data_IF_628397452570
#
_entry.id   IF_628397452570
#
_cell.length_a   1.000
_cell.length_b   1.000
_cell.length_c   1.000
_cell.angle_alpha   90.00
_cell.angle_beta   90.00
_cell.angle_gamma   90.00
#
_symmetry.space_group_name_H-M   'P 1'
#
loop_
_entity.id
_entity.type
_entity.pdbx_description
1 polymer ?
#
# COMPACT_ATOMS: atom_id res chain seq x y z
N UNK A 1 -21.99 -3.06 -8.36
CA UNK A 1 -22.56 -3.00 -9.92
C UNK A 1 -23.00 -1.53 -10.29
N UNK A 2 -24.50 -0.98 -9.04
CA UNK A 2 -24.97 -0.27 -9.57
C UNK A 2 -24.50 1.24 -10.01
N UNK A 3 -23.79 1.65 -9.04
CA UNK A 3 -22.90 2.78 -8.66
C UNK A 3 -22.06 3.05 -9.66
N UNK A 4 -21.15 1.88 -9.97
CA UNK A 4 -20.04 2.42 -11.02
C UNK A 4 -20.89 2.16 -12.58
N UNK A 5 -21.87 1.41 -12.52
CA UNK A 5 -22.44 1.41 -14.40
C UNK A 5 -23.24 2.60 -14.10
N UNK A 6 -23.92 3.12 -13.37
CA UNK A 6 -24.66 4.44 -13.46
C UNK A 6 -23.39 5.75 -13.54
N UNK A 7 -22.32 5.47 -12.99
CA UNK A 7 -21.30 6.83 -13.42
C UNK A 7 -20.19 6.33 -14.45
N UNK A 8 -20.39 5.36 -14.99
CA UNK A 8 -19.89 4.74 -16.45
C UNK A 8 -20.64 5.37 -17.58
N UNK A 9 -22.31 4.81 -17.22
CA UNK A 9 -23.15 5.53 -18.51
C UNK A 9 -23.27 7.08 -18.50
N UNK A 10 -23.15 7.74 -17.69
CA UNK A 10 -23.00 9.50 -17.18
C UNK A 10 -21.58 9.81 -18.27
N UNK A 11 -20.53 9.03 -18.06
CA UNK A 11 -19.47 9.48 -18.54
C UNK A 11 -19.74 9.34 -19.92
N UNK A 12 -19.98 7.97 -20.61
CA UNK A 12 -20.11 7.56 -22.10
C UNK A 12 -21.36 8.80 -22.49
N UNK A 13 -22.40 8.84 -22.13
CA UNK A 13 -23.44 9.57 -22.40
C UNK A 13 -23.28 11.08 -22.55
N UNK A 14 -22.21 11.82 -21.67
CA UNK A 14 -21.91 12.81 -22.13
C UNK A 14 -20.81 13.17 -23.14
N UNK A 15 -20.04 12.12 -23.13
CA UNK A 15 -19.22 11.81 -24.38
C UNK A 15 -19.87 11.83 -25.98
N UNK A 16 -20.97 11.37 -25.82
CA UNK A 16 -21.70 11.09 -27.15
C UNK A 16 -22.18 12.49 -27.24
N UNK A 17 -22.81 13.04 -26.27
CA UNK A 17 -23.78 13.86 -26.60
C UNK A 17 -23.03 15.19 -27.19
N UNK A 18 -21.30 15.03 -27.10
CA UNK A 18 -20.62 15.94 -27.31
C UNK A 18 -20.43 16.36 -29.61
N UNK A 19 -20.77 15.57 -29.50
CA UNK A 19 -20.87 15.05 -31.37
C UNK A 19 -22.36 15.02 -31.97
N UNK A 20 -23.40 14.82 -31.36
CA UNK A 20 -25.20 15.06 -31.40
C UNK A 20 -25.81 16.17 -31.51
N UNK A 21 -26.25 16.89 -32.43
CA UNK A 21 -27.41 17.65 -32.63
C UNK A 21 -29.30 16.56 -32.57
N UNK A 22 -28.96 16.94 -31.00
CA UNK A 22 -30.22 16.32 -30.54
C UNK A 22 -31.20 17.95 -30.64
N UNK A 23 -32.09 18.03 -30.75
CA UNK A 23 -33.58 18.12 -31.13
C UNK A 23 -34.56 18.24 -30.24
N UNK A 24 -34.50 16.82 -29.61
CA UNK A 24 -35.87 16.60 -28.52
C UNK A 24 -35.39 15.55 -27.57
N UNK A 25 -35.60 16.67 -25.77
CA UNK A 25 -35.65 15.85 -24.53
C UNK A 25 -35.95 14.35 -24.27
N UNK A 26 -36.94 13.75 -25.29
CA UNK A 26 -37.78 12.73 -25.29
C UNK A 26 -36.16 11.01 -25.49
N UNK A 27 -35.63 11.59 -26.60
CA UNK A 27 -34.10 11.16 -27.26
C UNK A 27 -32.95 11.29 -25.87
N UNK A 28 -33.38 12.32 -25.45
CA UNK A 28 -31.79 12.24 -24.40
C UNK A 28 -32.43 10.79 -23.27
N UNK A 29 -33.74 11.05 -22.59
CA UNK A 29 -34.33 9.84 -21.55
C UNK A 29 -34.11 8.38 -22.52
N UNK A 30 -34.67 8.32 -23.51
CA UNK A 30 -34.17 6.91 -24.60
C UNK A 30 -32.97 6.60 -24.72
N UNK A 31 -32.26 7.53 -24.93
CA UNK A 31 -30.47 7.26 -25.43
C UNK A 31 -29.91 6.77 -23.99
N UNK A 32 -29.92 7.53 -22.87
CA UNK A 32 -29.63 7.25 -21.76
C UNK A 32 -29.93 5.97 -20.86
N UNK A 33 -31.14 5.81 -21.25
CA UNK A 33 -31.76 4.26 -20.63
C UNK A 33 -30.88 3.31 -21.38
N UNK A 34 -31.56 3.20 -22.46
CA UNK A 34 -30.71 1.94 -23.64
C UNK A 34 -29.37 1.74 -22.74
N UNK A 35 -28.61 2.86 -22.92
CA UNK A 35 -27.00 2.86 -22.80
C UNK A 35 -27.04 2.14 -21.90
N UNK A 36 -27.87 2.40 -20.27
CA UNK A 36 -27.48 2.00 -19.21
C UNK A 36 -28.12 1.04 -19.25
N UNK A 37 -28.97 0.23 -19.62
CA UNK A 37 -29.40 -1.15 -19.51
C UNK A 37 -28.31 -2.36 -20.33
N UNK A 38 -28.06 -2.07 -21.58
CA UNK A 38 -26.92 -1.97 -22.38
C UNK A 38 -25.56 -2.69 -21.71
N UNK A 39 -24.93 -1.65 -20.62
CA UNK A 39 -24.21 -1.72 -19.87
C UNK A 39 -24.48 -2.73 -18.83
N UNK A 40 -25.35 -2.48 -17.96
CA UNK A 40 -25.90 -2.83 -16.47
C UNK A 40 -25.97 -4.43 -17.03
N UNK A 41 -27.07 -4.69 -17.85
CA UNK A 41 -27.48 -6.52 -17.56
C UNK A 41 -26.10 -7.26 -18.05
N UNK A 42 -25.71 -7.23 -19.18
CA UNK A 42 -24.46 -7.85 -19.18
C UNK A 42 -23.25 -7.47 -18.10
N UNK A 43 -22.58 -7.11 -17.69
CA UNK A 43 -22.17 -6.65 -16.43
C UNK A 43 -22.63 -7.13 -15.26
N UNK A 44 -23.85 -7.51 -14.98
CA UNK A 44 -24.56 -7.50 -14.09
C UNK A 44 -24.32 -9.18 -14.00
N UNK A 45 -24.93 -9.49 -15.05
CA UNK A 45 -25.20 -11.03 -15.32
C UNK A 45 -23.70 -11.92 -15.60
N UNK A 46 -23.03 -11.08 -16.38
CA UNK A 46 -21.10 -11.55 -16.24
C UNK A 46 -20.64 -11.64 -14.63
N UNK A 47 -21.07 -10.85 -13.89
CA UNK A 47 -20.14 -11.03 -12.83
C UNK A 47 -21.03 -11.54 -11.57
N UNK A 48 -21.90 -11.68 -11.30
CA UNK A 48 -23.07 -12.51 -11.35
C UNK A 48 -22.63 -13.96 -11.37
N UNK A 49 -22.48 -14.50 -12.29
CA UNK A 49 -22.01 -15.60 -13.21
C UNK A 49 -20.61 -15.95 -12.73
N UNK A 50 -19.83 -15.11 -12.64
CA UNK A 50 -17.85 -15.04 -12.47
C UNK A 50 -18.17 -15.98 -10.91
N UNK A 51 -18.77 -14.94 -9.99
CA UNK A 51 -18.74 -15.16 -8.71
C UNK A 51 -19.56 -15.69 -8.40
N UNK A 52 -20.58 -16.83 -8.53
CA UNK A 52 -21.39 -18.04 -8.18
C UNK A 52 -20.39 -19.06 -8.65
N UNK A 53 -19.78 -18.84 -9.99
CA UNK A 53 -18.97 -20.02 -10.16
C UNK A 53 -17.26 -20.17 -9.57
N UNK A 54 -17.03 -18.73 -8.99
CA UNK A 54 -15.57 -18.72 -7.88
C UNK A 54 -16.31 -19.05 -6.29
N UNK A 55 -17.56 -19.16 -5.92
CA UNK A 55 -17.66 -19.19 -4.62
C UNK A 55 -18.28 -20.88 -4.94
N UNK A 56 -18.55 -21.48 -5.77
CA UNK A 56 -19.11 -22.87 -5.89
C UNK A 56 -17.62 -23.77 -6.17
N UNK A 57 -16.74 -23.07 -6.58
CA UNK A 57 -14.96 -23.52 -6.62
C UNK A 57 -14.69 -23.83 -5.22
N UNK A 58 -14.85 -22.89 -4.24
CA UNK A 58 -14.08 -22.42 -2.95
C UNK A 58 -14.76 -23.58 -2.46
N UNK A 59 -16.55 -23.62 -2.32
CA UNK A 59 -17.34 -24.19 -1.62
C UNK A 59 -17.10 -26.08 -1.62
N UNK A 60 -16.87 -26.01 -2.70
CA UNK A 60 -16.04 -27.61 -3.28
C UNK A 60 -15.17 -27.91 -3.03
N UNK A 61 -13.92 -26.93 -2.31
CA UNK A 61 -12.69 -26.72 -1.97
C UNK A 61 -11.67 -27.38 -3.34
N UNK A 62 -11.93 -26.54 -4.53
CA UNK A 62 -11.23 -26.80 -5.68
C UNK A 62 -10.30 -25.79 -5.77
N UNK A 63 -10.86 -24.53 -5.03
CA UNK A 63 -10.03 -23.06 -4.88
C UNK A 63 -10.23 -22.44 -3.43
N UNK A 64 -8.98 -22.27 -3.03
CA UNK A 64 -8.60 -21.27 -1.84
C UNK A 64 -7.18 -21.44 -1.72
N UNK A 65 -7.10 -20.39 -0.52
CA UNK A 65 -6.05 -19.70 -0.13
C UNK A 65 -5.21 -20.97 0.23
N UNK A 66 -3.84 -20.87 0.22
CA UNK A 66 -2.69 -21.64 0.95
C UNK A 66 -2.43 -20.87 2.59
N UNK A 67 -2.92 -21.66 3.47
CA UNK A 67 -3.11 -21.13 4.77
C UNK A 67 -1.85 -21.73 5.89
N UNK A 68 -1.68 -20.50 6.30
CA UNK A 68 -0.70 -21.19 7.47
C UNK A 68 -0.97 -21.06 8.87
N UNK A 69 -1.27 -21.43 9.92
CA UNK A 69 -1.38 -21.40 10.87
C UNK A 69 -0.12 -20.86 11.91
N UNK A 70 -0.49 -19.80 12.85
CA UNK A 70 0.45 -19.39 14.06
C UNK A 70 0.20 -19.87 15.22
N UNK A 71 0.71 -20.73 15.84
CA UNK A 71 0.48 -21.46 17.21
C UNK A 71 0.29 -22.85 16.98
N UNK A 72 0.32 -23.22 18.29
CA UNK A 72 0.59 -25.01 18.60
C UNK A 72 -0.43 -25.39 19.41
N UNK A 73 -1.06 -24.61 20.30
CA UNK A 73 -2.19 -24.80 21.51
C UNK A 73 -3.25 -24.75 20.86
N UNK A 74 -3.86 -25.33 22.25
CA UNK A 74 -5.46 -25.70 21.57
C UNK A 74 -6.32 -25.07 21.36
N UNK A 75 -6.40 -23.48 20.73
CA UNK A 75 -6.70 -22.57 20.40
C UNK A 75 -6.75 -22.65 19.02
N UNK A 76 -5.75 -22.83 18.66
CA UNK A 76 -4.78 -23.33 17.06
C UNK A 76 -5.48 -24.49 16.58
N UNK A 77 -5.61 -25.91 17.61
CA UNK A 77 -5.87 -26.99 17.15
C UNK A 77 -7.97 -26.88 17.11
N UNK A 78 -8.69 -26.10 17.71
CA UNK A 78 -9.80 -25.63 17.85
C UNK A 78 -10.01 -25.29 16.25
N UNK A 79 -9.00 -24.38 16.14
CA UNK A 79 -9.99 -23.55 14.69
C UNK A 79 -9.63 -23.87 13.32
N UNK A 80 -8.47 -25.09 13.16
CA UNK A 80 -7.92 -25.84 13.04
C UNK A 80 -9.26 -26.84 12.22
N UNK A 81 -9.85 -27.24 13.58
CA UNK A 81 -10.87 -28.37 13.57
C UNK A 81 -12.20 -27.75 13.19
N UNK A 82 -12.58 -27.01 13.51
CA UNK A 82 -13.63 -25.86 12.94
C UNK A 82 -13.60 -25.50 11.32
N UNK A 83 -12.91 -24.71 11.15
CA UNK A 83 -12.44 -24.76 9.52
C UNK A 83 -12.37 -25.50 9.00
N UNK A 84 -11.54 -27.04 9.00
CA UNK A 84 -11.97 -28.03 8.20
C UNK A 84 -12.81 -28.97 8.23
N UNK A 85 -13.38 -28.98 9.30
CA UNK A 85 -15.09 -29.65 9.72
C UNK A 85 -15.83 -28.80 8.89
N UNK A 86 -15.68 -27.37 8.37
CA UNK A 86 -16.92 -27.16 8.24
C UNK A 86 -17.90 -27.74 7.01
N UNK A 87 -18.89 -27.64 6.81
CA UNK A 87 -19.95 -28.15 5.60
C UNK A 87 -19.76 -27.14 4.47
N UNK A 88 -19.53 -26.27 4.44
CA UNK A 88 -19.17 -24.92 3.88
C UNK A 88 -17.62 -24.96 3.84
N UNK A 89 -16.72 -25.20 3.04
CA UNK A 89 -15.64 -24.84 3.06
C UNK A 89 -15.79 -22.82 2.23
N UNK A 90 -14.66 -22.40 3.59
CA UNK A 90 -14.07 -21.04 3.26
C UNK A 90 -13.02 -20.98 2.57
N UNK A 91 -12.23 -21.59 2.27
CA UNK A 91 -11.30 -21.78 1.17
C UNK A 91 -10.12 -21.93 1.84
N UNK A 92 -9.99 -22.31 3.21
CA UNK A 92 -8.55 -22.69 3.96
C UNK A 92 -8.15 -23.65 3.33
N UNK A 93 -7.15 -23.78 2.98
CA UNK A 93 -5.92 -24.84 2.53
C UNK A 93 -4.87 -24.45 3.45
N UNK A 94 -5.03 -25.27 4.92
CA UNK A 94 -3.89 -25.49 5.73
C UNK A 94 -2.52 -26.36 5.18
N UNK A 95 -1.04 -25.84 4.75
CA UNK A 95 -0.28 -26.35 4.63
C UNK A 95 0.72 -26.77 5.63
N UNK A 96 0.46 -25.60 6.67
CA UNK A 96 1.10 -26.26 8.05
C UNK A 96 1.24 -25.16 9.13
N UNK A 97 1.72 -25.69 10.65
CA UNK A 97 1.43 -24.46 11.63
C UNK A 97 2.64 -24.12 11.83
N UNK A 98 3.11 -23.31 12.50
CA UNK A 98 4.11 -22.76 12.98
C UNK A 98 4.30 -22.54 14.43
N UNK A 99 5.31 -22.59 15.79
CA UNK A 99 5.26 -22.57 16.92
C UNK A 99 5.56 -21.29 17.11
N UNK A 100 4.83 -20.41 18.50
CA UNK A 100 5.13 -19.42 18.75
C UNK A 100 5.34 -19.44 20.50
N UNK A 101 6.54 -19.17 20.47
CA UNK A 101 6.85 -18.36 22.18
C UNK A 101 6.90 -19.59 23.17
N UNK A 102 7.93 -20.87 22.27
CA UNK A 102 7.88 -21.94 23.11
C UNK A 102 6.53 -23.17 23.59
N UNK A 103 5.84 -22.77 22.95
CA UNK A 103 4.62 -23.43 22.58
C UNK A 103 4.83 -24.77 22.37
N UNK A 104 4.45 -25.42 23.30
CA UNK A 104 4.57 -26.68 23.00
C UNK A 104 3.39 -27.29 22.85
N UNK A 105 3.15 -27.93 21.09
CA UNK A 105 1.65 -28.30 20.70
C UNK A 105 2.38 -28.47 20.00
N UNK A 106 1.10 -29.68 19.24
CA UNK A 106 1.14 -30.44 17.61
C UNK A 106 -0.56 -30.20 17.42
N UNK A 107 -0.99 -29.48 16.16
CA UNK A 107 -2.16 -29.49 15.43
C UNK A 107 -2.02 -30.98 14.46
N UNK A 108 -3.22 -31.70 15.54
CA UNK A 108 -2.71 -33.26 14.78
C UNK A 108 -4.08 -32.75 13.24
N UNK A 109 -3.10 -33.29 12.04
CA UNK A 109 -3.65 -33.29 10.69
C UNK A 109 -3.18 -32.30 10.20
N UNK A 110 -1.89 -31.72 10.00
CA UNK A 110 -1.05 -30.50 9.52
C UNK A 110 0.53 -30.75 9.56
N UNK A 111 1.76 -30.74 8.97
CA UNK A 111 2.74 -30.71 9.60
C UNK A 111 2.91 -29.44 10.69
N UNK A 112 4.21 -29.80 11.02
CA UNK A 112 4.84 -28.54 12.10
C UNK A 112 5.98 -27.86 10.80
N UNK A 113 6.30 -26.87 10.00
CA UNK A 113 6.78 -26.27 9.45
C UNK A 113 7.77 -25.67 10.24
N UNK A 114 7.89 -25.09 11.14
CA UNK A 114 9.11 -24.39 11.97
C UNK A 114 8.64 -23.23 13.37
N UNK A 115 9.69 -22.80 13.53
CA UNK A 115 9.67 -21.07 14.44
C UNK A 115 9.08 -20.55 13.90
N UNK A 116 8.67 -19.05 14.86
CA UNK A 116 8.58 -17.71 14.16
C UNK A 116 9.66 -17.24 13.68
N UNK A 117 10.97 -17.36 13.79
CA UNK A 117 12.37 -17.34 13.00
C UNK A 117 11.89 -17.70 11.49
N UNK A 118 11.48 -18.49 11.12
CA UNK A 118 11.42 -19.52 9.98
C UNK A 118 10.03 -18.82 8.98
N UNK A 119 9.10 -17.91 9.81
CA UNK A 119 7.80 -17.55 8.82
C UNK A 119 8.23 -16.94 7.77
N UNK A 120 9.40 -15.80 7.19
CA UNK A 120 9.19 -15.19 6.52
C UNK A 120 9.80 -16.10 4.91
N UNK A 121 10.68 -17.08 5.94
CA UNK A 121 11.08 -18.35 4.61
C UNK A 121 9.95 -19.39 4.49
N UNK A 122 8.77 -19.47 5.27
CA UNK A 122 7.97 -20.77 5.13
C UNK A 122 7.47 -19.89 3.87
N UNK A 123 6.64 -18.74 4.44
CA UNK A 123 5.60 -17.98 3.61
C UNK A 123 6.24 -18.34 1.59
N UNK A 124 7.33 -17.84 1.23
CA UNK A 124 8.02 -17.89 0.21
C UNK A 124 8.29 -19.40 -0.22
N UNK A 125 8.68 -20.17 0.22
CA UNK A 125 8.75 -21.74 -0.01
C UNK A 125 7.20 -22.46 -0.01
N UNK A 126 6.36 -22.48 0.43
CA UNK A 126 5.08 -22.78 0.86
C UNK A 126 3.84 -21.85 -0.34
N UNK A 127 4.48 -20.63 -0.50
CA UNK A 127 3.87 -19.75 -1.67
C UNK A 127 2.49 -19.27 -0.50
N UNK A 128 2.11 -19.30 0.33
CA UNK A 128 0.96 -18.86 1.39
C UNK A 128 0.59 -17.78 0.83
N UNK A 129 -1.02 -17.83 0.75
CA UNK A 129 -1.68 -16.56 0.63
C UNK A 129 -1.83 -16.06 1.81
N UNK A 130 -2.40 -16.94 2.50
CA UNK A 130 -3.11 -16.38 4.21
C UNK A 130 -2.16 -16.98 5.48
N UNK A 131 -2.52 -15.89 6.34
CA UNK A 131 -2.03 -16.23 7.44
C UNK A 131 -3.23 -16.16 8.82
N UNK A 132 -3.39 -17.31 9.47
CA UNK A 132 -4.22 -17.41 10.22
C UNK A 132 -3.24 -17.22 11.88
N UNK A 133 -3.44 -16.64 12.91
CA UNK A 133 -2.63 -15.91 14.04
C UNK A 133 -3.63 -16.73 15.21
N UNK A 134 -3.20 -17.59 15.62
CA UNK A 134 -4.31 -18.56 16.77
C UNK A 134 -3.36 -19.08 18.18
N UNK A 135 -2.65 -17.73 18.79
CA UNK A 135 -1.95 -18.14 19.97
C UNK A 135 -2.69 -17.74 21.43
N UNK A 136 -2.34 -18.97 21.99
CA UNK A 136 -2.86 -19.16 23.20
C UNK A 136 -3.12 -17.38 24.34
N UNK A 137 -1.64 -16.80 24.51
CA UNK A 137 -1.77 -15.81 25.08
C UNK A 137 -1.45 -14.28 24.43
N UNK A 138 -2.46 -13.54 24.36
CA UNK A 138 -2.23 -12.31 23.63
C UNK A 138 -1.47 -11.60 24.44
N UNK A 139 0.06 -11.78 24.65
CA UNK A 139 0.71 -10.15 24.89
C UNK A 139 0.62 -9.34 23.85
N UNK A 140 0.47 -8.12 23.68
CA UNK A 140 0.31 -7.41 22.78
C UNK A 140 1.40 -6.84 22.37
N UNK A 141 2.77 -7.54 22.14
CA UNK A 141 3.95 -7.08 21.84
C UNK A 141 3.90 -8.60 20.69
N UNK A 142 3.70 -9.59 20.81
CA UNK A 142 3.69 -11.12 20.53
C UNK A 142 2.78 -10.77 18.78
N UNK A 143 1.82 -10.39 18.86
CA UNK A 143 0.87 -10.10 17.82
C UNK A 143 1.55 -8.96 16.74
N UNK A 144 1.65 -8.08 17.31
CA UNK A 144 2.75 -6.42 16.58
C UNK A 144 4.18 -7.23 16.24
N UNK A 145 4.97 -8.07 16.96
CA UNK A 145 6.04 -8.94 16.45
C UNK A 145 5.62 -9.86 15.28
N UNK A 146 5.18 -10.37 15.52
CA UNK A 146 4.36 -11.34 14.04
C UNK A 146 4.07 -10.55 13.16
N UNK A 147 2.79 -9.73 13.02
CA UNK A 147 2.59 -9.07 12.23
C UNK A 147 3.42 -8.02 11.60
N UNK A 148 4.69 -7.44 12.46
CA UNK A 148 6.12 -6.73 11.66
C UNK A 148 6.65 -7.76 10.99
N UNK A 149 6.91 -8.89 11.74
CA UNK A 149 7.60 -10.25 10.06
C UNK A 149 6.92 -10.21 9.25
N UNK A 150 5.38 -10.18 9.65
CA UNK A 150 4.60 -10.41 7.97
C UNK A 150 4.81 -9.33 7.13
N UNK A 151 5.24 -8.03 7.63
CA UNK A 151 4.96 -6.59 6.88
C UNK A 151 6.22 -6.39 5.92
N UNK A 152 5.73 -6.42 4.69
CA UNK A 152 6.57 -6.65 3.18
C UNK A 152 6.38 -8.08 2.64
N UNK A 153 5.45 -9.22 2.99
CA UNK A 153 4.91 -10.43 2.49
C UNK A 153 3.14 -9.73 1.69
N UNK A 154 3.27 -10.51 0.78
CA UNK A 154 2.00 -10.16 0.02
C UNK A 154 1.10 -11.26 0.61
N UNK A 155 0.86 -10.97 1.99
CA UNK A 155 -0.29 -12.37 2.38
C UNK A 155 -1.61 -11.64 3.16
N UNK A 156 -2.35 -12.05 3.50
CA UNK A 156 -3.68 -11.49 3.71
C UNK A 156 -3.36 -12.40 5.52
N UNK A 157 -3.62 -11.38 6.75
CA UNK A 157 -3.10 -11.65 8.07
C UNK A 157 -4.73 -12.22 8.66
N UNK A 158 -4.99 -12.68 9.46
CA UNK A 158 -6.48 -13.18 10.00
C UNK A 158 -5.84 -13.24 11.50
N UNK A 159 -6.52 -13.20 12.48
CA UNK A 159 -6.70 -12.96 14.12
C UNK A 159 -7.93 -13.94 14.66
N UNK A 160 -8.05 -14.26 15.62
CA UNK A 160 -9.25 -14.84 16.12
C UNK A 160 -9.07 -13.69 17.14
N UNK A 161 -10.87 -13.15 17.27
CA UNK A 161 -11.04 -11.88 18.19
C UNK A 161 -10.81 -12.16 19.73
N UNK A 162 -10.09 -11.98 20.69
CA UNK A 162 -10.25 -11.94 21.42
C UNK A 162 -12.01 -11.62 22.35
N UNK A 163 -12.25 -12.11 23.37
CA UNK A 163 -13.66 -11.93 24.04
C UNK A 163 -13.82 -10.87 24.05
N UNK A 164 -12.54 -10.00 24.79
CA UNK A 164 -12.90 -8.73 25.32
C UNK A 164 -13.40 -7.38 24.49
N UNK A 165 -12.38 -7.97 22.72
CA UNK A 165 -12.94 -7.00 21.76
C UNK A 165 -14.06 -7.23 21.41
N UNK A 166 -15.24 -8.65 21.02
CA UNK A 166 -16.52 -9.09 21.33
C UNK A 166 -17.23 -7.81 21.75
N UNK A 167 -16.89 -7.68 23.16
CA UNK A 167 -17.77 -6.88 24.30
C UNK A 167 -17.37 -5.49 23.95
N UNK A 168 -16.41 -4.91 23.43
CA UNK A 168 -16.06 -3.71 22.96
C UNK A 168 -16.39 -2.46 22.06
N UNK A 169 -17.20 -3.90 21.19
CA UNK A 169 -18.38 -3.49 20.00
C UNK A 169 -17.37 -3.10 18.64
N UNK A 170 -15.96 -3.50 18.98
CA UNK A 170 -14.50 -2.86 18.25
C UNK A 170 -15.04 -4.43 16.68
N UNK A 171 -15.55 -4.95 16.26
CA UNK A 171 -15.33 -5.88 16.05
C UNK A 171 -16.02 -5.65 14.67
N UNK A 172 -16.35 -5.58 13.64
CA UNK A 172 -17.31 -5.63 12.10
C UNK A 172 -16.95 -7.85 12.01
N UNK A 173 -17.79 -8.12 12.26
CA UNK A 173 -18.31 -9.34 12.65
C UNK A 173 -18.43 -9.78 10.84
N UNK A 174 -17.28 -10.49 10.17
CA UNK A 174 -17.81 -11.28 8.59
C UNK A 174 -18.17 -12.17 8.44
N UNK A 175 -18.69 -12.76 9.30
CA UNK A 175 -19.06 -14.10 9.09
C UNK A 175 -20.36 -14.47 10.14
N UNK A 176 -21.69 -14.86 9.96
CA UNK A 176 -22.39 -15.63 10.79
C UNK A 176 -22.21 -16.76 11.38
N UNK A 177 -21.81 -17.47 10.28
CA UNK A 177 -21.37 -19.11 10.77
C UNK A 177 -19.91 -19.36 10.47
N UNK A 178 -19.46 -20.01 11.68
CA UNK A 178 -18.09 -20.26 11.77
C UNK A 178 -17.13 -19.65 12.23
N UNK A 179 -15.88 -19.89 12.54
CA UNK A 179 -14.93 -19.50 13.28
C UNK A 179 -14.75 -17.65 12.85
N UNK A 180 -14.69 -16.67 14.22
CA UNK A 180 -14.45 -15.37 13.98
C UNK A 180 -13.23 -15.52 13.36
N UNK A 181 -13.33 -15.01 12.04
CA UNK A 181 -11.65 -14.21 12.05
C UNK A 181 -11.92 -12.90 11.80
N UNK A 182 -10.67 -12.16 12.07
CA UNK A 182 -10.71 -10.78 11.60
C UNK A 182 -9.47 -10.44 11.30
N UNK A 183 -9.74 -10.05 10.08
CA UNK A 183 -8.50 -9.26 8.54
C UNK A 183 -7.80 -8.39 9.14
N UNK A 184 -6.63 -8.06 9.57
CA UNK A 184 -5.61 -7.40 9.82
C UNK A 184 -5.55 -6.54 8.39
N UNK A 185 -6.27 -5.43 7.90
CA UNK A 185 -5.45 -4.72 6.48
C UNK A 185 -4.04 -3.75 7.01
N UNK A 186 -3.39 -5.27 6.38
CA UNK A 186 -1.81 -4.24 6.05
C UNK A 186 -1.59 -3.38 4.72
N UNK A 187 -2.66 -3.24 3.71
CA UNK A 187 -2.71 -1.88 2.98
C UNK A 187 -3.24 -0.89 3.77
N UNK A 188 -2.59 -0.28 3.20
CA UNK A 188 -2.64 1.50 3.58
C UNK A 188 -3.80 2.14 3.10
N UNK A 189 -3.68 1.61 1.55
CA UNK A 189 -4.88 2.35 0.53
C UNK A 189 -5.33 1.69 0.06
N UNK A 190 -7.07 1.21 0.01
CA UNK A 190 -7.44 0.46 -0.84
C UNK A 190 -7.34 0.58 -2.33
N UNK A 191 -7.52 -0.10 -3.39
CA UNK A 191 -7.17 -0.01 -4.74
C UNK A 191 -7.70 1.20 -5.45
N UNK A 192 -8.97 1.62 -5.50
CA UNK A 192 -9.57 2.63 -5.88
C UNK A 192 -8.78 4.26 -5.27
N UNK A 193 -8.36 4.34 -4.28
CA UNK A 193 -7.96 5.07 -3.90
C UNK A 193 -6.53 5.19 -4.09
N UNK A 194 -5.47 4.11 -4.47
CA UNK A 194 -4.35 4.32 -5.02
C UNK A 194 -4.22 4.76 -6.78
N UNK A 195 -5.36 4.13 -7.05
CA UNK A 195 -5.98 5.24 -8.39
C UNK A 195 -6.45 6.75 -8.92
N UNK A 196 -7.02 6.97 -7.51
CA UNK A 196 -7.61 8.06 -7.83
C UNK A 196 -6.21 9.14 -7.19
N UNK A 197 -5.26 8.47 -6.40
CA UNK A 197 -4.16 9.14 -5.67
C UNK A 197 -3.04 9.15 -7.16
N UNK A 198 -2.85 8.26 -8.04
CA UNK A 198 -1.86 8.38 -8.75
C UNK A 198 -2.26 9.53 -9.95
N UNK A 199 -3.37 9.14 -10.24
CA UNK A 199 -4.31 10.23 -11.05
C UNK A 199 -3.80 11.55 -10.56
N UNK A 200 -4.25 11.88 -9.36
CA UNK A 200 -3.83 13.20 -8.96
C UNK A 200 -2.56 13.41 -8.97
N UNK A 201 -2.13 12.75 -8.73
CA UNK A 201 -0.08 12.50 -8.60
C UNK A 201 0.38 13.11 -10.25
N UNK A 202 -0.10 12.39 -11.20
CA UNK A 202 0.43 12.90 -12.82
C UNK A 202 -0.01 13.95 -13.10
N UNK A 203 -1.15 14.35 -12.79
CA UNK A 203 -1.85 16.02 -12.88
C UNK A 203 -1.31 16.74 -12.51
N UNK A 204 -1.19 16.59 -11.65
CA UNK A 204 -0.56 17.69 -10.54
C UNK A 204 1.16 18.03 -11.15
N UNK A 205 1.73 17.19 -11.32
CA UNK A 205 2.85 16.98 -11.87
C UNK A 205 3.02 18.10 -13.26
N UNK A 206 2.39 17.31 -13.82
CA UNK A 206 2.41 17.50 -15.33
C UNK A 206 2.38 19.60 -15.03
N UNK A 207 0.75 19.64 -14.55
CA UNK A 207 0.74 20.97 -14.44
C UNK A 207 1.52 21.54 -13.63
N UNK A 208 2.49 21.35 -12.87
CA UNK A 208 3.84 22.52 -12.25
C UNK A 208 5.26 22.37 -13.02
N UNK A 209 4.71 21.63 -13.58
CA UNK A 209 6.14 21.18 -14.55
C UNK A 209 6.45 22.40 -15.97
N UNK A 210 4.84 22.11 -16.25
CA UNK A 210 4.93 22.74 -17.54
C UNK A 210 4.57 24.48 -17.37
N UNK A 211 3.38 24.41 -16.32
CA UNK A 211 3.28 26.13 -15.99
C UNK A 211 4.53 26.39 -15.04
N UNK A 212 5.48 25.65 -14.38
CA UNK A 212 6.29 26.23 -13.77
C UNK A 212 7.79 26.44 -14.79
N UNK A 213 7.66 25.78 -16.13
CA UNK A 213 8.76 26.05 -16.93
C UNK A 213 9.52 27.11 -17.01
N UNK A 214 8.97 28.40 -17.22
CA UNK A 214 9.83 29.80 -17.03
C UNK A 214 10.39 29.86 -15.82
N UNK A 215 9.87 29.50 -14.41
CA UNK A 215 10.09 29.94 -13.10
C UNK A 215 11.66 28.89 -13.29
N UNK A 216 11.53 27.45 -13.71
CA UNK A 216 12.66 26.31 -13.35
C UNK A 216 13.91 27.14 -14.28
N UNK A 217 13.83 27.65 -15.55
CA UNK A 217 14.35 28.12 -16.35
C UNK A 217 15.49 28.94 -15.44
N UNK A 218 14.37 30.24 -15.01
CA UNK A 218 14.77 31.44 -14.14
C UNK A 218 16.05 30.74 -13.28
N UNK A 219 15.19 29.86 -12.21
CA UNK A 219 15.79 29.07 -11.36
C UNK A 219 16.92 28.50 -11.90
N UNK A 220 17.30 27.74 -12.53
CA UNK A 220 18.26 27.47 -12.84
C UNK A 220 19.46 28.10 -13.82
N UNK A 221 19.15 29.14 -14.17
CA UNK A 221 20.29 30.15 -14.52
C UNK A 221 20.80 30.65 -13.24
N UNK A 222 20.31 30.71 -12.15
CA UNK A 222 20.72 32.15 -11.29
C UNK A 222 21.17 31.07 -10.24
N UNK A 223 21.35 29.64 -9.96
CA UNK A 223 21.86 28.93 -9.41
C UNK A 223 23.13 28.72 -10.21
N UNK A 224 23.33 28.61 -11.36
CA UNK A 224 24.79 28.29 -12.35
C UNK A 224 25.64 29.85 -12.11
N UNK A 225 25.14 30.76 -11.98
CA UNK A 225 25.29 32.17 -12.06
C UNK A 225 25.54 32.10 -10.49
N UNK A 226 25.25 31.62 -9.42
CA UNK A 226 25.56 31.71 -7.73
C UNK A 226 26.85 30.79 -8.01
N UNK A 227 26.88 29.88 -8.09
CA UNK A 227 28.36 28.84 -7.79
C UNK A 227 28.64 27.97 -9.16
N UNK A 228 29.74 27.67 -9.01
CA UNK A 228 30.40 26.83 -10.35
C UNK A 228 29.72 25.53 -9.91
N UNK A 229 29.09 24.33 -11.24
CA UNK A 229 28.68 23.30 -11.59
C UNK A 229 27.68 23.03 -11.82
N UNK A 230 26.91 22.23 -11.36
CA UNK A 230 25.91 20.88 -12.20
C UNK A 230 24.56 22.02 -11.69
N UNK A 231 23.40 22.42 -12.58
CA UNK A 231 22.19 23.00 -12.09
C UNK A 231 21.44 22.49 -10.87
N UNK A 232 21.44 20.75 -10.90
CA UNK A 232 20.33 19.59 -10.65
C UNK A 232 21.31 18.82 -9.70
N UNK A 233 21.16 18.66 -8.54
CA UNK A 233 21.86 17.71 -7.59
C UNK A 233 20.36 16.43 -7.59
N UNK A 234 21.62 15.48 -7.35
CA UNK A 234 20.88 14.42 -6.99
C UNK A 234 21.44 13.41 -6.08
N UNK A 235 20.64 12.62 -5.28
CA UNK A 235 20.41 11.77 -4.16
C UNK A 235 19.73 10.89 -4.22
N UNK A 236 20.69 9.86 -3.91
CA UNK A 236 19.89 7.95 -3.38
C UNK A 236 19.56 8.37 -2.02
N UNK A 237 18.00 8.07 -2.15
CA UNK A 237 16.75 7.67 -1.37
C UNK A 237 16.17 6.52 -1.24
N UNK A 238 15.67 5.99 -0.11
CA UNK A 238 14.92 5.30 -0.12
C UNK A 238 13.20 5.41 -0.41
N UNK A 239 12.54 4.39 -1.56
CA UNK A 239 11.70 5.00 -1.65
C UNK A 239 10.05 3.29 -1.43
N UNK A 240 9.46 3.25 -1.88
CA UNK A 240 8.63 2.03 -1.82
C UNK A 240 8.80 1.05 -1.66
N UNK A 241 8.32 0.04 -1.15
CA UNK A 241 8.89 -1.49 -0.56
C UNK A 241 10.36 -1.14 -0.51
N UNK A 242 11.31 -0.43 0.68
CA UNK A 242 12.72 -0.22 0.77
C UNK A 242 13.54 -0.35 -0.66
N UNK A 243 12.91 0.23 -1.97
CA UNK A 243 13.90 0.47 -3.28
C UNK A 243 14.62 1.42 -3.16
N UNK A 244 15.68 1.83 -4.01
CA UNK A 244 16.69 2.79 -3.71
C UNK A 244 15.93 3.81 -5.33
N UNK A 245 15.85 5.06 -5.22
CA UNK A 245 15.71 5.91 -5.95
C UNK A 245 16.67 6.80 -6.57
N UNK A 246 16.40 8.16 -7.19
CA UNK A 246 17.38 9.24 -7.04
C UNK A 246 16.32 9.92 -7.02
N UNK A 247 16.37 10.74 -6.34
CA UNK A 247 15.84 12.82 -5.80
C UNK A 247 16.78 13.73 -6.52
N UNK A 248 16.05 14.22 -7.68
CA UNK A 248 16.53 15.60 -8.19
C UNK A 248 16.00 16.92 -7.28
N UNK A 249 16.92 17.71 -6.93
CA UNK A 249 16.79 19.00 -6.72
C UNK A 249 17.55 19.99 -7.20
N UNK A 250 17.29 21.03 -7.02
CA UNK A 250 18.18 22.63 -7.55
C UNK A 250 19.08 21.95 -6.54
N UNK A 251 20.11 22.48 -7.43
CA UNK A 251 21.72 22.79 -6.32
C UNK A 251 21.58 23.56 -5.46
N UNK A 252 21.24 23.59 -4.29
CA UNK A 252 21.54 25.03 -3.12
C UNK A 252 22.83 24.89 -2.27
N UNK A 253 23.80 23.78 -2.51
CA UNK A 253 24.78 23.59 -1.51
C UNK A 253 25.88 23.89 -2.53
N UNK A 254 26.82 23.74 -2.04
CA UNK A 254 28.39 23.52 -2.91
C UNK A 254 28.54 22.29 -3.16
N UNK A 255 29.48 22.30 -4.43
CA UNK A 255 29.74 20.74 -5.21
C UNK A 255 30.13 19.62 -4.10
N UNK A 256 31.51 20.63 -3.05
CA UNK A 256 31.89 19.62 -2.09
C UNK A 256 31.35 19.36 -0.69
N UNK A 257 30.00 20.05 -0.28
CA UNK A 257 29.12 19.89 0.58
C UNK A 257 29.30 18.19 1.38
N UNK A 258 29.41 17.40 0.82
CA UNK A 258 28.97 15.94 1.19
C UNK A 258 30.73 15.25 1.50
N UNK A 259 31.52 15.90 1.05
CA UNK A 259 32.96 15.65 1.35
C UNK A 259 33.40 14.48 2.52
N UNK A 260 32.70 15.40 3.58
CA UNK A 260 32.68 14.49 4.80
C UNK A 260 31.87 13.65 4.91
N UNK A 261 31.31 13.25 4.40
CA UNK A 261 29.62 12.32 4.37
C UNK A 261 28.61 12.85 4.84
N UNK A 262 27.91 11.72 4.85
CA UNK A 262 26.65 12.21 5.46
C UNK A 262 26.33 13.34 6.16
N UNK A 263 25.37 14.42 6.25
CA UNK A 263 25.29 14.87 7.90
C UNK A 263 24.09 16.03 6.91
N UNK A 264 23.22 15.69 8.80
CA UNK A 264 22.25 16.92 8.54
C UNK A 264 22.42 18.23 8.39
N UNK A 265 21.99 19.04 7.40
CA UNK A 265 22.22 20.55 7.64
C UNK A 265 21.68 21.41 8.90
N UNK A 266 22.29 22.39 9.07
CA UNK A 266 21.83 23.35 10.14
C UNK A 266 21.25 24.30 9.34
N UNK A 267 20.76 25.34 10.97
CA UNK A 267 20.15 26.51 9.88
C UNK A 267 21.13 27.60 9.21
N UNK A 268 22.27 27.52 10.17
CA UNK A 268 23.31 28.39 9.49
C UNK A 268 24.61 27.21 8.85
N UNK A 269 24.79 26.78 8.08
CA UNK A 269 25.20 25.87 7.31
C UNK A 269 26.06 26.43 5.98
N UNK A 270 27.72 26.84 6.48
CA UNK A 270 28.49 27.47 5.72
C UNK A 270 28.49 26.75 4.34
N UNK A 271 27.88 25.44 4.04
CA UNK A 271 27.93 24.49 2.43
C UNK A 271 26.76 24.99 1.91
N UNK A 272 26.12 26.12 2.09
CA UNK A 272 24.86 26.47 1.45
C UNK A 272 25.31 27.68 0.85
N UNK A 273 25.08 27.77 -0.38
CA UNK A 273 25.25 29.27 -1.08
C UNK A 273 24.30 30.10 -0.87
N UNK A 274 24.07 31.27 -1.05
CA UNK A 274 23.41 32.59 -0.54
C UNK A 274 22.43 31.92 -1.93
N UNK A 275 22.29 31.97 -3.49
CA UNK A 275 21.01 31.46 -3.63
C UNK A 275 20.17 30.46 -3.31
N UNK A 276 20.70 29.43 -2.88
CA UNK A 276 21.02 28.54 -1.96
C UNK A 276 19.93 28.32 -0.67
N UNK A 277 20.13 29.05 0.43
CA UNK A 277 19.67 30.32 1.33
C UNK A 277 17.91 30.48 1.05
N UNK A 278 18.10 31.08 0.03
CA UNK A 278 16.57 31.49 -0.50
C UNK A 278 16.02 30.77 -1.01
N UNK A 279 16.50 29.64 -1.97
CA UNK A 279 15.69 28.38 -2.36
C UNK A 279 15.18 27.10 -2.03
N UNK A 280 15.95 27.31 -0.06
CA UNK A 280 15.39 26.43 0.81
C UNK A 280 14.55 26.75 1.38
N UNK A 281 14.57 28.36 1.88
CA UNK A 281 13.68 28.95 2.33
C UNK A 281 12.12 28.59 1.89
N UNK A 282 11.86 28.83 0.68
CA UNK A 282 11.03 28.62 0.14
C UNK A 282 10.53 27.17 -0.85
N UNK A 283 11.32 26.43 0.03
CA UNK A 283 11.28 25.44 -1.00
C UNK A 283 11.17 25.35 -2.71
N UNK A 284 11.97 25.90 -3.10
CA UNK A 284 12.16 25.80 -4.72
C UNK A 284 12.96 24.90 -5.06
N UNK A 285 13.50 24.50 -4.15
CA UNK A 285 14.90 23.61 -4.47
C UNK A 285 14.44 22.41 -4.47
N UNK A 286 12.85 22.03 -4.06
CA UNK A 286 12.34 20.97 -4.32
C UNK A 286 11.57 20.51 -5.38
N UNK A 287 11.30 21.51 -6.09
CA UNK A 287 10.17 21.59 -6.89
C UNK A 287 11.28 20.37 -7.87
N UNK A 288 11.62 20.20 -8.65
CA UNK A 288 12.31 19.36 -9.64
C UNK A 288 12.19 17.66 -9.42
N UNK A 289 11.30 17.73 -7.89
CA UNK A 289 11.10 16.58 -7.39
C UNK A 289 9.41 16.28 -8.16
N UNK A 290 8.42 16.87 -9.04
CA UNK A 290 7.62 16.54 -9.57
C UNK A 290 8.06 15.78 -10.52
N UNK A 291 9.53 16.07 -11.19
CA UNK A 291 9.79 14.56 -12.08
C UNK A 291 9.62 13.16 -11.61
N UNK A 292 10.39 13.46 -10.31
CA UNK A 292 10.03 12.10 -9.51
C UNK A 292 8.69 11.63 -9.08
N UNK A 293 7.72 12.42 -9.19
CA UNK A 293 6.07 11.83 -8.97
C UNK A 293 5.21 11.35 -9.86
N UNK A 294 5.90 11.85 -11.28
CA UNK A 294 5.38 11.84 -12.54
C UNK A 294 5.79 10.82 -13.04
N UNK A 295 7.75 10.25 -13.16
CA UNK A 295 7.51 9.02 -12.89
C UNK A 295 7.31 7.71 -12.17
N UNK A 296 7.01 8.18 -11.08
CA UNK A 296 6.32 7.22 -10.13
C UNK A 296 7.36 6.94 -9.07
N UNK A 297 8.37 7.24 -8.81
CA UNK A 297 9.15 6.93 -7.66
C UNK A 297 8.70 7.56 -5.95
N UNK A 298 7.98 8.49 -6.38
CA UNK A 298 7.21 9.35 -5.34
C UNK A 298 5.68 10.06 -5.71
N UNK A 299 5.43 10.69 -4.77
CA UNK A 299 4.21 11.20 -4.46
C UNK A 299 4.04 12.67 -4.52
N UNK A 300 2.56 13.68 -4.71
CA UNK A 300 2.68 15.05 -3.60
C UNK A 300 2.59 14.97 -2.54
N UNK A 301 2.39 13.63 -1.94
CA UNK A 301 1.95 13.16 -0.10
C UNK A 301 2.51 11.92 -0.08
N UNK A 302 3.14 12.18 1.22
CA UNK A 302 3.70 10.97 1.46
C UNK A 302 4.80 11.06 3.09
N UNK A 303 5.60 10.19 3.21
CA UNK A 303 6.40 10.23 3.76
C UNK A 303 7.30 10.89 3.26
N UNK A 304 8.41 11.21 3.70
CA UNK A 304 9.87 11.98 3.52
C UNK A 304 10.90 11.58 3.36
N UNK A 305 11.51 10.92 2.17
CA UNK A 305 12.43 9.68 1.78
C UNK A 305 13.60 10.44 2.26
N UNK A 306 13.74 9.18 3.63
CA UNK A 306 15.19 9.00 3.81
C UNK A 306 16.47 8.30 3.14
N UNK A 307 17.79 8.57 3.70
CA UNK A 307 18.82 7.80 3.22
C UNK A 307 18.82 7.25 4.31
N UNK A 308 19.51 5.93 3.45
CA UNK A 308 19.57 4.13 3.81
C UNK A 308 20.74 4.32 5.34
N UNK A 309 21.57 5.02 5.47
CA UNK A 309 22.14 5.76 6.55
C UNK A 309 21.68 5.96 8.04
N UNK A 310 20.68 6.49 7.37
CA UNK A 310 19.44 7.52 8.76
C UNK A 310 18.46 6.05 8.77
N UNK A 311 18.21 5.47 8.02
CA UNK A 311 17.18 4.76 7.92
C UNK A 311 17.77 3.13 8.78
N UNK A 312 18.97 3.02 9.01
CA UNK A 312 19.60 1.91 9.65
C UNK A 312 19.92 2.12 10.89
N UNK A 313 20.39 3.53 11.16
CA UNK A 313 19.90 4.33 12.48
C UNK A 313 18.59 4.33 13.49
N UNK A 314 17.54 4.66 12.56
CA UNK A 314 16.34 4.61 13.18
C UNK A 314 15.91 3.47 13.32
N UNK A 315 16.22 2.52 12.49
CA UNK A 315 15.66 0.75 12.26
C UNK A 315 16.26 0.46 13.93
N UNK A 316 17.66 0.05 14.08
CA UNK A 316 18.03 -0.03 15.37
C UNK A 316 17.32 0.65 16.48
N UNK A 317 16.77 1.40 16.73
CA UNK A 317 15.85 2.13 18.15
C UNK A 317 14.12 1.77 17.90
N UNK A 318 13.97 1.54 16.56
CA UNK A 318 12.30 1.83 15.99
C UNK A 318 11.86 0.75 14.54
N UNK A 319 12.19 -0.24 14.66
CA UNK A 319 12.04 -1.80 13.98
C UNK A 319 10.63 -1.38 12.74
N UNK A 320 9.47 -0.83 13.30
CA UNK A 320 8.33 -0.42 12.65
C UNK A 320 8.56 0.54 11.69
N UNK A 321 9.54 1.45 12.06
CA UNK A 321 9.80 2.12 10.60
C UNK A 321 9.87 1.75 9.06
N UNK A 322 10.12 0.43 8.93
CA UNK A 322 9.93 -0.56 7.76
C UNK A 322 8.36 -0.17 7.08
N UNK A 323 7.50 0.02 8.30
CA UNK A 323 6.03 0.20 8.06
C UNK A 323 6.12 1.38 6.67
N UNK A 324 6.71 2.70 7.05
CA UNK A 324 6.58 3.89 6.47
C UNK A 324 7.23 4.10 4.57
N UNK A 325 8.09 2.61 4.40
CA UNK A 325 7.94 2.24 2.80
C UNK A 325 7.17 1.42 2.39
N UNK A 326 5.97 1.41 2.77
CA UNK A 326 4.78 0.86 2.31
C UNK A 326 4.04 1.57 1.30
N UNK A 327 4.22 2.83 2.09
CA UNK A 327 3.56 3.69 0.57
C UNK A 327 4.96 5.14 -0.16
N UNK A 328 4.04 5.42 -1.18
CA UNK A 328 5.49 6.53 -1.94
C UNK A 328 6.27 7.28 -0.95
N UNK A 329 7.01 7.98 -0.98
CA UNK A 329 7.78 8.98 -0.43
C UNK A 329 6.81 10.04 -0.94
N UNK A 330 6.92 11.01 -0.16
CA UNK A 330 6.10 12.54 -0.80
C UNK A 330 7.26 13.59 -0.98
N UNK A 331 6.51 14.78 -1.93
CA UNK A 331 7.50 16.05 -1.53
C UNK A 331 7.05 16.50 -0.48
N UNK A 332 5.38 16.55 -0.24
CA UNK A 332 5.33 17.04 1.23
C UNK A 332 4.73 15.87 2.04
N UNK A 333 4.98 15.89 3.72
CA UNK A 333 4.32 15.40 4.52
C UNK A 333 3.44 15.74 5.35
N UNK A 334 3.30 15.25 6.34
CA UNK A 334 2.39 15.44 7.76
C UNK A 334 3.77 15.25 8.74
N UNK A 335 4.20 15.93 8.79
CA UNK A 335 4.95 16.74 9.82
C UNK A 335 5.00 16.66 11.35
#
# INVERSE_FOLDING_TARGET
ILIVSVIGVLILFFVLILDDEVSQYRSFYTSISVLFLLHFLPTSILRIALSSIIANKIKNRVLGFRTLLIGAGPKALQIYQELSSAKKSEGHFFQGFVNVNGEEGAVSGIPHLGSKKDIESIIKQHQIDEVIIATEEYQKGDIASIVSLLDGESVVIKIIPDMYQHLAGMVKMGNVFGAVLIEIETNVLPPWQKFLKRTFDILTSILVLTLGLPFYVLIAVLVKMGSKGPIFYTQKRIGLGGKPFHIIKFRSMKVDAEAAGPQLSKEEDPRITAMGKYLRKTRLDEFPQFWNVLVGDMSVVGNRPERQFFIDQIMQKAPQYKRLHKIKPGITSWG
#
